data_IF_356624399461
#
_entry.id   IF_356624399461
#
_cell.length_a   1.000
_cell.length_b   1.000
_cell.length_c   1.000
_cell.angle_alpha   90.00
_cell.angle_beta   90.00
_cell.angle_gamma   90.00
#
_symmetry.space_group_name_H-M   'P 1'
#
loop_
_entity.id
_entity.type
_entity.pdbx_description
1 polymer ?
#
# COMPACT_ATOMS: atom_id res chain seq x y z
N UNK A 1 1.92 -4.80 12.10
CA UNK A 1 2.99 -5.03 11.59
C UNK A 1 3.70 -6.30 12.47
N UNK A 2 4.20 -6.50 13.84
CA UNK A 2 5.04 -7.82 14.54
C UNK A 2 3.79 -9.20 13.78
N UNK A 3 3.06 -9.03 14.10
CA UNK A 3 2.16 -10.49 13.78
C UNK A 3 1.79 -10.66 12.59
N UNK A 4 1.54 -9.72 11.34
CA UNK A 4 1.75 -9.84 10.19
C UNK A 4 2.92 -10.41 9.64
N UNK A 5 4.18 -9.71 9.67
CA UNK A 5 5.40 -10.27 9.42
C UNK A 5 5.67 -11.44 9.84
N UNK A 6 5.23 -12.07 11.57
CA UNK A 6 5.73 -13.27 11.77
C UNK A 6 4.72 -14.40 11.43
N UNK A 7 3.56 -14.08 10.76
CA UNK A 7 2.86 -15.02 10.13
C UNK A 7 3.30 -15.24 8.89
N UNK A 8 3.69 -14.12 7.83
CA UNK A 8 4.03 -14.27 6.70
C UNK A 8 5.42 -14.70 6.66
N UNK A 9 6.55 -14.78 7.38
CA UNK A 9 7.83 -15.59 7.80
C UNK A 9 7.89 -17.02 8.31
N UNK A 10 6.15 -17.07 8.86
CA UNK A 10 6.15 -18.69 9.45
C UNK A 10 5.84 -19.49 7.99
N UNK A 11 5.51 -18.87 6.40
CA UNK A 11 4.36 -19.74 5.74
C UNK A 11 3.30 -19.86 5.76
N UNK A 12 2.81 -19.20 6.34
CA UNK A 12 1.02 -18.84 6.54
C UNK A 12 0.55 -18.33 5.08
N UNK A 13 -0.44 -19.39 4.82
CA UNK A 13 -1.00 -19.31 3.54
C UNK A 13 -2.39 -18.50 3.42
N UNK A 14 -2.65 -17.67 4.67
CA UNK A 14 -4.08 -17.05 4.56
C UNK A 14 -3.63 -16.07 6.07
N UNK A 15 -3.79 -14.78 5.60
CA UNK A 15 -3.84 -13.48 7.03
C UNK A 15 -5.66 -12.92 6.62
N UNK A 16 -6.09 -13.80 7.55
CA UNK A 16 -7.69 -13.02 7.99
C UNK A 16 -7.89 -12.02 8.63
N UNK A 17 -8.81 -10.86 8.46
CA UNK A 17 -9.93 -10.29 9.06
C UNK A 17 -8.38 -9.33 10.18
N UNK A 18 -7.42 -8.54 9.34
CA UNK A 18 -6.39 -8.24 10.18
C UNK A 18 -6.38 -6.27 9.40
N UNK A 19 -6.77 -6.06 8.35
CA UNK A 19 -6.34 -4.86 8.05
C UNK A 19 -7.54 -3.74 8.01
N UNK A 20 -6.89 -2.66 9.26
CA UNK A 20 -7.62 -1.90 9.80
C UNK A 20 -8.60 -2.16 11.29
N UNK A 21 -8.11 -3.56 11.72
CA UNK A 21 -8.81 -3.80 12.69
C UNK A 21 -8.67 -3.51 13.98
N UNK A 22 -9.62 -3.38 14.78
CA UNK A 22 -9.38 -2.12 16.28
C UNK A 22 -9.80 -3.11 17.69
N UNK A 23 -9.41 -2.66 18.72
CA UNK A 23 -10.17 -3.30 19.66
C UNK A 23 -10.39 -4.77 19.83
N UNK A 24 -9.37 -5.36 19.49
CA UNK A 24 -9.60 -6.80 19.54
C UNK A 24 -10.49 -7.35 18.40
N UNK A 25 -10.75 -7.36 17.27
CA UNK A 25 -12.00 -7.29 16.17
C UNK A 25 -12.96 -6.72 16.61
N UNK A 26 -12.95 -5.56 17.34
CA UNK A 26 -14.45 -5.09 17.70
C UNK A 26 -14.93 -3.49 16.55
N UNK A 27 -13.39 -3.37 15.80
CA UNK A 27 -13.70 -2.28 15.26
C UNK A 27 -12.98 -2.11 13.71
N UNK A 28 -13.37 -2.21 12.55
CA UNK A 28 -12.75 -1.71 11.49
C UNK A 28 -12.25 0.19 11.52
N UNK A 29 -11.41 0.40 11.42
CA UNK A 29 -10.97 1.77 10.48
C UNK A 29 -10.22 2.01 9.39
N UNK A 30 -11.13 2.59 8.76
CA UNK A 30 -10.32 3.00 6.94
C UNK A 30 -9.36 3.70 6.96
N UNK A 31 -8.99 4.67 7.97
CA UNK A 31 -7.65 4.81 8.09
C UNK A 31 -6.63 3.86 8.15
N UNK A 32 -6.82 3.18 9.17
CA UNK A 32 -5.90 1.82 9.65
C UNK A 32 -5.83 0.74 8.58
N UNK A 33 -7.11 0.35 7.40
CA UNK A 33 -6.68 0.24 6.25
C UNK A 33 -5.58 0.38 5.41
N UNK A 34 -5.63 1.80 4.83
CA UNK A 34 -5.11 2.22 4.27
C UNK A 34 -3.29 1.89 4.61
N UNK A 35 -3.35 2.50 5.90
CA UNK A 35 -2.04 2.31 6.35
C UNK A 35 -1.37 0.80 6.64
N UNK A 36 -1.98 -0.20 6.83
CA UNK A 36 -1.80 -1.31 6.62
C UNK A 36 -1.86 -2.17 5.56
N UNK A 37 -2.54 -1.21 4.49
CA UNK A 37 -1.62 -1.47 3.12
C UNK A 37 -0.44 -0.99 2.93
N UNK A 38 -0.20 0.04 3.29
CA UNK A 38 1.63 0.40 2.88
C UNK A 38 2.63 -0.61 3.71
N UNK A 39 1.60 -1.48 5.01
CA UNK A 39 2.78 -2.13 5.86
C UNK A 39 2.56 -3.74 5.20
N UNK A 40 1.80 -4.03 4.33
CA UNK A 40 1.21 -5.20 3.92
C UNK A 40 2.51 -4.89 2.33
N UNK A 41 2.82 -4.17 1.77
CA UNK A 41 4.03 -4.30 0.62
C UNK A 41 5.18 -4.34 1.08
N UNK A 42 5.41 -3.84 2.27
CA UNK A 42 6.82 -3.89 3.24
C UNK A 42 6.84 -5.64 3.59
N UNK A 43 5.91 -5.85 3.95
CA UNK A 43 5.94 -7.40 4.53
C UNK A 43 5.73 -8.32 3.02
N UNK A 44 5.24 -7.96 1.81
CA UNK A 44 5.17 -8.67 0.67
C UNK A 44 6.59 -8.57 0.39
N UNK A 45 7.32 -7.17 -0.07
CA UNK A 45 8.86 -7.42 -0.16
C UNK A 45 9.91 -7.87 0.63
N UNK A 46 9.86 -8.18 2.11
CA UNK A 46 10.18 -9.12 2.63
C UNK A 46 10.12 -10.86 1.74
N UNK A 47 8.70 -11.06 1.93
CA UNK A 47 8.65 -12.52 1.52
C UNK A 47 8.96 -13.12 0.24
N UNK A 48 9.31 -11.62 -1.07
CA UNK A 48 10.60 -12.31 -1.74
C UNK A 48 11.62 -12.39 -1.55
N UNK A 49 12.27 -12.20 -0.22
CA UNK A 49 13.87 -12.45 -0.08
C UNK A 49 15.04 -12.46 -0.83
N UNK A 50 15.88 -12.35 -0.83
CA UNK A 50 17.07 -12.00 -1.36
C UNK A 50 17.28 -12.42 -2.47
N UNK A 51 17.29 -12.13 -3.93
CA UNK A 51 17.20 -12.41 -4.69
C UNK A 51 19.24 -12.68 -5.30
N UNK A 52 19.91 -14.00 -5.47
CA UNK A 52 21.41 -13.48 -5.76
C UNK A 52 21.66 -13.77 -6.83
N UNK A 53 22.15 -13.14 -7.39
CA UNK A 53 22.60 -13.41 -8.90
C UNK A 53 23.82 -12.43 -9.35
N UNK A 54 24.71 -12.82 -10.31
CA UNK A 54 25.70 -12.00 -10.25
C UNK A 54 25.59 -10.86 -11.01
N UNK A 55 24.04 -10.17 -11.42
CA UNK A 55 23.88 -8.85 -11.25
C UNK A 55 23.34 -8.37 -10.03
N UNK A 56 22.56 -9.01 -9.46
CA UNK A 56 22.12 -8.71 -7.81
C UNK A 56 23.21 -8.25 -6.72
N UNK A 57 24.48 -8.87 -7.27
CA UNK A 57 25.74 -8.75 -6.10
C UNK A 57 25.99 -7.18 -6.39
N UNK A 58 26.28 -6.79 -7.86
CA UNK A 58 26.17 -5.36 -8.56
C UNK A 58 27.79 -5.50 -8.08
N UNK A 59 28.72 -6.32 -8.41
CA UNK A 59 30.17 -6.34 -7.74
C UNK A 59 31.20 -5.07 -9.00
N UNK A 60 30.69 -4.98 -10.18
CA UNK A 60 31.09 -4.13 -11.28
C UNK A 60 30.88 -2.49 -10.89
N UNK A 61 29.94 -2.46 -10.31
CA UNK A 61 28.97 -1.08 -9.50
C UNK A 61 29.31 -1.02 -8.30
N UNK A 62 29.87 -1.96 -7.34
CA UNK A 62 30.77 -1.52 -6.28
C UNK A 62 32.15 -0.98 -6.46
N UNK A 63 32.84 -1.66 -7.44
CA UNK A 63 34.03 -1.43 -8.03
C UNK A 63 34.41 0.19 -8.49
N UNK A 64 33.39 0.49 -9.96
CA UNK A 64 33.18 1.78 -10.12
C UNK A 64 32.89 2.77 -9.33
N UNK A 65 31.73 2.32 -8.40
CA UNK A 65 31.92 3.71 -7.51
C UNK A 65 32.96 3.93 -6.03
N UNK A 66 33.35 2.91 -5.84
CA UNK A 66 34.92 3.05 -5.01
C UNK A 66 35.77 3.80 -5.76
N UNK A 67 36.22 3.31 -7.08
CA UNK A 67 37.20 4.13 -8.08
C UNK A 67 37.04 5.65 -8.76
N UNK A 68 35.11 5.95 -8.60
CA UNK A 68 35.01 6.67 -8.88
C UNK A 68 34.21 7.92 -8.07
N UNK A 69 32.74 8.14 -7.80
CA UNK A 69 31.64 9.43 -7.57
C UNK A 69 32.10 8.85 -5.77
N UNK A 70 32.46 7.74 -5.32
CA UNK A 70 32.12 7.55 -4.01
C UNK A 70 30.47 7.30 -3.62
N UNK A 71 29.71 7.58 -4.37
CA UNK A 71 28.14 6.95 -3.97
C UNK A 71 27.49 6.54 -5.09
N UNK A 72 25.74 6.04 -4.51
CA UNK A 72 25.60 5.22 -5.99
C UNK A 72 24.06 6.04 -6.17
N UNK A 73 24.22 7.36 -6.29
CA UNK A 73 23.46 7.75 -6.03
C UNK A 73 22.72 8.14 -7.99
N UNK A 74 23.89 8.65 -8.42
CA UNK A 74 23.72 8.88 -10.05
C UNK A 74 23.74 7.66 -10.82
N UNK A 75 24.52 6.44 -10.53
CA UNK A 75 24.21 5.39 -11.13
C UNK A 75 23.12 4.44 -11.88
N UNK A 76 22.96 4.32 -12.89
CA UNK A 76 21.46 3.75 -13.68
C UNK A 76 21.22 2.71 -13.03
N UNK A 77 22.00 1.75 -12.24
CA UNK A 77 21.22 0.29 -11.84
C UNK A 77 20.74 1.12 -10.54
N UNK A 78 21.13 1.86 -9.97
CA UNK A 78 20.26 2.41 -8.82
C UNK A 78 18.49 2.81 -8.93
N UNK A 79 19.02 3.64 -10.10
CA UNK A 79 17.48 3.96 -10.15
C UNK A 79 16.80 2.78 -10.94
N UNK A 80 17.22 1.61 -11.38
CA UNK A 80 16.06 0.64 -12.07
C UNK A 80 16.42 -0.18 -10.39
N UNK A 81 16.80 -0.60 -9.76
CA UNK A 81 16.54 -1.23 -8.48
C UNK A 81 15.57 -0.40 -7.57
N UNK A 82 15.32 1.04 -7.54
CA UNK A 82 14.64 2.06 -6.95
C UNK A 82 13.07 1.65 -7.42
N UNK A 83 13.04 0.76 -8.49
CA UNK A 83 11.40 0.45 -8.41
C UNK A 83 10.61 -0.85 -8.67
N UNK A 84 12.02 -1.94 -8.14
CA UNK A 84 11.52 -2.97 -7.92
C UNK A 84 12.04 -3.15 -6.10
N UNK A 85 12.86 -2.82 -5.76
CA UNK A 85 13.69 -3.24 -4.38
C UNK A 85 13.13 -2.57 -3.39
N UNK A 86 12.42 -1.32 -2.96
CA UNK A 86 11.64 -0.55 -2.87
C UNK A 86 10.40 0.14 -2.83
N UNK A 87 9.25 0.04 -2.06
CA UNK A 87 8.31 0.25 -1.77
C UNK A 87 8.15 2.11 -1.31
N UNK A 88 7.86 2.56 -2.25
CA UNK A 88 7.11 4.05 -1.62
C UNK A 88 5.85 4.27 -1.31
N UNK A 89 5.77 4.35 0.19
CA UNK A 89 4.65 4.14 0.60
C UNK A 89 3.63 5.38 0.37
N UNK A 90 2.31 4.95 0.01
CA UNK A 90 0.98 6.04 0.17
C UNK A 90 0.86 7.15 1.18
N UNK A 91 1.18 6.46 2.48
CA UNK A 91 0.59 7.18 3.46
C UNK A 91 1.93 7.50 4.38
N UNK A 92 2.55 6.43 4.34
CA UNK A 92 4.16 6.87 5.94
C UNK A 92 4.63 8.04 5.03
N UNK A 93 4.94 9.38 5.72
CA UNK A 93 5.58 10.36 5.30
C UNK A 93 7.46 10.29 5.49
N UNK A 94 7.96 10.31 4.13
CA UNK A 94 9.43 10.07 4.06
C UNK A 94 10.57 11.55 4.22
N UNK A 95 9.60 12.28 4.42
CA UNK A 95 10.33 14.08 4.24
C UNK A 95 11.11 14.19 5.34
N UNK A 96 12.17 15.18 4.92
CA UNK A 96 13.00 15.37 6.15
C UNK A 96 12.20 16.13 7.50
N UNK A 97 12.70 16.03 8.64
CA UNK A 97 11.88 16.77 9.73
C UNK A 97 11.35 18.00 9.58
N UNK A 98 12.18 18.98 8.66
CA UNK A 98 12.20 20.20 8.82
C UNK A 98 11.16 20.78 7.70
N UNK A 99 11.17 20.12 6.76
CA UNK A 99 9.97 19.81 5.61
C UNK A 99 8.64 19.96 5.96
N UNK A 100 8.51 19.04 6.95
CA UNK A 100 7.28 17.81 7.69
C UNK A 100 7.12 19.30 8.40
N UNK A 101 7.56 20.05 9.24
CA UNK A 101 7.56 21.03 10.43
C UNK A 101 6.77 21.96 9.43
N UNK A 102 7.23 22.57 8.59
CA UNK A 102 6.34 23.57 7.71
C UNK A 102 5.29 23.23 7.19
N UNK A 103 5.03 21.73 6.30
CA UNK A 103 4.12 21.35 5.77
C UNK A 103 2.42 21.25 6.24
N UNK A 104 2.62 21.71 7.38
CA UNK A 104 1.21 21.15 8.49
C UNK A 104 1.50 20.48 9.16
N UNK A 105 2.47 19.49 9.36
CA UNK A 105 2.86 18.48 10.44
C UNK A 105 2.15 17.00 10.23
N UNK A 106 1.33 17.08 9.34
CA UNK A 106 0.30 15.78 9.28
C UNK A 106 0.84 14.74 9.85
N UNK A 107 -0.02 13.78 10.71
CA UNK A 107 0.45 12.71 10.96
C UNK A 107 0.03 11.47 10.03
N UNK A 108 0.23 10.42 10.20
CA UNK A 108 0.00 9.23 9.33
C UNK A 108 -1.22 8.54 9.06
N UNK A 109 -2.46 9.11 10.30
CA UNK A 109 -3.82 8.53 10.20
C UNK A 109 -4.49 10.22 9.26
N UNK A 110 -3.79 11.42 9.50
CA UNK A 110 -4.55 12.42 8.85
C UNK A 110 -4.23 12.08 7.35
N UNK A 111 -3.16 11.83 6.91
CA UNK A 111 -2.74 11.45 5.29
C UNK A 111 -3.91 10.67 5.04
N UNK A 112 -3.87 9.47 5.68
CA UNK A 112 -4.62 7.86 5.76
C UNK A 112 -5.96 8.56 5.55
N UNK A 113 -6.74 9.46 6.20
CA UNK A 113 -7.58 10.03 6.15
C UNK A 113 -8.38 10.54 4.74
N UNK A 114 -7.19 11.39 4.28
CA UNK A 114 -7.11 11.87 2.67
C UNK A 114 -7.16 10.70 1.83
N UNK A 115 -6.47 10.11 1.71
CA UNK A 115 -6.81 8.96 0.84
C UNK A 115 -7.81 7.65 1.14
N UNK A 116 -8.38 7.17 2.16
CA UNK A 116 -9.55 7.20 2.39
C UNK A 116 -10.81 7.68 1.48
N UNK A 117 -10.82 9.16 1.84
CA UNK A 117 -11.45 10.17 1.05
C UNK A 117 -11.16 10.00 -0.60
N UNK A 118 -10.35 10.53 -0.93
CA UNK A 118 -10.13 10.23 -1.95
C UNK A 118 -10.37 9.10 -2.79
N UNK A 119 -10.64 8.07 -2.59
CA UNK A 119 -10.74 6.34 -3.03
C UNK A 119 -12.13 6.18 -3.10
N UNK A 120 -12.82 6.20 -2.04
CA UNK A 120 -14.20 6.43 -1.65
C UNK A 120 -15.29 7.35 -2.44
N UNK A 121 -14.56 8.41 -2.56
CA UNK A 121 -15.39 9.58 -3.28
C UNK A 121 -15.09 9.38 -4.74
N UNK A 122 -14.05 8.27 -5.80
CA UNK A 122 -13.42 8.36 -6.67
C UNK A 122 -13.76 7.01 -7.26
N UNK A 123 -13.35 6.23 -6.89
CA UNK A 123 -13.53 4.55 -6.94
C UNK A 123 -14.93 3.74 -6.86
N UNK A 124 -15.36 3.82 -8.16
CA UNK A 124 -16.44 3.03 -8.37
C UNK A 124 -16.67 2.27 -9.46
N UNK A 125 -16.19 0.99 -9.21
CA UNK A 125 -15.78 -0.27 -9.82
C UNK A 125 -17.31 -0.79 -10.85
N UNK A 126 -16.71 -1.17 -12.39
CA UNK A 126 -17.53 -1.48 -12.91
C UNK A 126 -17.63 -3.15 -13.33
N UNK A 127 -17.13 -3.79 -12.35
CA UNK A 127 -16.50 -5.46 -13.02
C UNK A 127 -18.02 -6.03 -12.72
N UNK A 128 -18.97 -5.91 -12.33
CA UNK A 128 -20.20 -6.57 -12.15
C UNK A 128 -21.13 -6.07 -13.35
N UNK A 129 -21.08 -6.84 -14.81
CA UNK A 129 -22.04 -6.55 -15.70
C UNK A 129 -23.12 -6.33 -15.14
N UNK A 130 -24.41 -5.27 -16.01
CA UNK A 130 -25.40 -5.30 -15.76
C UNK A 130 -26.44 -6.47 -16.03
N UNK A 131 -26.56 -7.53 -16.62
CA UNK A 131 -27.07 -8.65 -16.41
C UNK A 131 -27.31 -9.42 -15.36
N UNK A 132 -25.62 -9.51 -14.33
CA UNK A 132 -25.54 -10.23 -13.35
C UNK A 132 -25.53 -9.34 -11.93
N UNK A 133 -25.30 -8.21 -12.10
CA UNK A 133 -26.36 -7.18 -10.75
C UNK A 133 -27.89 -7.20 -10.98
N UNK A 134 -28.57 -7.22 -11.95
CA UNK A 134 -29.82 -7.78 -11.90
C UNK A 134 -30.15 -8.51 -11.31
N UNK A 135 -29.80 -10.18 -11.67
CA UNK A 135 -30.16 -11.19 -10.88
C UNK A 135 -29.76 -11.47 -9.49
N UNK A 136 -28.50 -10.68 -9.35
CA UNK A 136 -28.07 -10.83 -7.48
C UNK A 136 -28.98 -9.70 -7.40
N UNK A 137 -29.34 -8.58 -7.30
CA UNK A 137 -30.40 -7.95 -6.93
C UNK A 137 -31.99 -8.23 -6.82
N UNK A 138 -32.44 -9.41 -7.93
CA UNK A 138 -33.50 -9.99 -7.66
C UNK A 138 -33.28 -11.49 -6.77
N UNK A 139 -32.27 -11.77 -6.38
CA UNK A 139 -32.48 -12.58 -5.32
C UNK A 139 -32.25 -12.37 -4.26
N UNK A 140 -31.48 -11.59 -3.80
CA UNK A 140 -30.88 -11.01 -2.82
C UNK A 140 -31.61 -9.31 -2.29
N UNK A 141 -31.65 -9.41 -1.09
CA UNK A 141 -32.22 -7.88 -0.56
C UNK A 141 -31.11 -7.17 -0.46
N UNK A 142 -30.72 -6.30 -1.86
CA UNK A 142 -29.27 -5.15 -1.95
C UNK A 142 -30.31 -4.29 -1.23
N UNK A 143 -29.91 -3.48 -0.18
CA UNK A 143 -30.44 -2.34 -0.05
C UNK A 143 -30.17 -1.31 -0.45
N UNK A 144 -28.59 -1.33 -1.34
CA UNK A 144 -27.41 0.05 -1.82
C UNK A 144 -27.82 0.16 -3.11
N UNK A 145 -28.23 1.11 -3.64
CA UNK A 145 -29.07 1.81 -4.64
C UNK A 145 -27.82 2.30 -5.50
N UNK A 146 -28.10 2.02 -7.14
CA UNK A 146 -27.34 1.87 -8.09
C UNK A 146 -26.54 3.51 -8.56
N UNK A 147 -27.23 4.70 -7.64
CA UNK A 147 -27.30 5.89 -8.02
C UNK A 147 -25.96 6.15 -6.40
N UNK A 148 -26.02 5.32 -5.70
CA UNK A 148 -25.32 5.41 -4.55
C UNK A 148 -23.34 4.35 -5.03
N UNK A 149 -23.51 4.18 -6.10
CA UNK A 149 -22.63 3.49 -6.79
C UNK A 149 -21.80 3.81 -7.76
N UNK A 150 -22.06 5.44 -7.69
CA UNK A 150 -21.59 6.16 -8.71
C UNK A 150 -20.80 7.24 -8.28
N UNK A 151 -20.30 8.14 -8.87
CA UNK A 151 -19.53 9.35 -8.80
C UNK A 151 -20.57 10.67 -8.08
N UNK A 152 -20.27 11.22 -7.15
CA UNK A 152 -21.03 12.01 -6.53
C UNK A 152 -22.41 12.10 -5.67
N UNK A 153 -22.65 10.86 -4.82
CA UNK A 153 -23.19 10.61 -4.43
C UNK A 153 -23.18 10.74 -3.19
N UNK A 154 -22.48 12.19 -2.53
CA UNK A 154 -22.23 13.02 -1.35
C UNK A 154 -22.10 11.53 -0.13
N UNK A 155 -21.74 10.83 -0.20
CA UNK A 155 -21.24 9.78 0.70
C UNK A 155 -20.01 10.04 1.44
N UNK A 156 -18.84 10.43 0.27
CA UNK A 156 -17.51 10.86 0.57
C UNK A 156 -17.00 11.82 0.18
#
# INVERSE_FOLDING_TARGET
AITTTALALAGGNLLAAYPGIVGSLLGQSFEGLVIDNDMFGNVQRLLRGIEVTDETLSYEVIEETVHGSGHYLGHPQTLELMQTEYLYPGVADRRTAGEWAVTGKQDVTELAHYKVREILSGHYPEYIGPAADRRIRERFPIRLAPEDMRPGNGRW
#
